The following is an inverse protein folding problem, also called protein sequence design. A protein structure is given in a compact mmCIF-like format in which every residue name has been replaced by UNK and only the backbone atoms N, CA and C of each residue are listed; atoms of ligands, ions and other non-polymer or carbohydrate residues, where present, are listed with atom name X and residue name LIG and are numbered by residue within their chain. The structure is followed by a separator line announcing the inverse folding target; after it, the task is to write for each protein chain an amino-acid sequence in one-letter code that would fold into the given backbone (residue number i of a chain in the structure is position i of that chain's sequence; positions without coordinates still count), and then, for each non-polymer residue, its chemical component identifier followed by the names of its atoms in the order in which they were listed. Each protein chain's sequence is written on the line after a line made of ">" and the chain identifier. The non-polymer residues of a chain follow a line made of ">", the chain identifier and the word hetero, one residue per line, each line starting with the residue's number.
data_IF_159573744515
#
_entry.id   IF_159573744515
#
_cell.length_a   1.000
_cell.length_b   1.000
_cell.length_c   1.000
_cell.angle_alpha   90.00
_cell.angle_beta   90.00
_cell.angle_gamma   90.00
#
_symmetry.space_group_name_H-M   'P 1'
#
loop_
_entity.id
_entity.type
_entity.pdbx_description
1 polymer ?
#
# COMPACT_ATOMS: atom_id res chain seq x y z
N UNK A 1 34.66 14.51 -8.22
CA UNK A 1 32.81 14.17 -8.78
C UNK A 1 32.01 14.73 -7.78
N UNK A 2 32.56 14.85 -6.45
CA UNK A 2 31.23 15.36 -5.67
C UNK A 2 30.67 16.78 -6.07
N UNK A 3 31.37 17.70 -6.35
CA UNK A 3 30.30 18.69 -6.39
C UNK A 3 29.35 18.55 -7.38
N UNK A 4 29.24 18.14 -8.20
CA UNK A 4 28.70 18.18 -9.55
C UNK A 4 26.91 17.29 -8.78
N UNK A 5 27.10 15.90 -8.47
CA UNK A 5 26.37 15.43 -7.67
C UNK A 5 25.64 15.96 -6.23
N UNK A 6 26.36 16.82 -5.54
CA UNK A 6 25.43 17.83 -4.80
C UNK A 6 25.00 18.74 -4.93
N UNK A 7 25.11 19.17 -6.34
CA UNK A 7 24.55 20.67 -7.16
C UNK A 7 23.09 20.02 -7.60
N UNK A 8 23.84 19.06 -8.31
CA UNK A 8 22.23 18.19 -8.88
C UNK A 8 21.16 17.52 -7.74
N UNK A 9 21.76 17.06 -6.53
CA UNK A 9 20.30 17.07 -5.62
C UNK A 9 20.15 18.31 -4.51
N UNK A 10 20.71 19.39 -4.65
CA UNK A 10 20.35 20.21 -4.35
C UNK A 10 19.00 21.34 -5.03
N UNK A 11 19.26 21.18 -6.39
CA UNK A 11 18.52 21.36 -7.51
C UNK A 11 17.15 20.61 -7.41
N UNK A 12 17.33 19.60 -7.58
CA UNK A 12 15.87 18.35 -7.24
C UNK A 12 15.52 18.44 -6.19
N UNK A 13 15.88 18.57 -4.91
CA UNK A 13 15.15 18.77 -4.04
C UNK A 13 14.58 20.18 -3.53
N UNK A 14 15.10 21.16 -4.86
CA UNK A 14 14.45 22.42 -4.66
C UNK A 14 13.17 22.30 -5.08
N UNK A 15 13.77 21.38 -6.44
CA UNK A 15 12.30 21.23 -7.51
C UNK A 15 10.98 20.66 -6.44
N UNK A 16 11.07 19.76 -5.89
CA UNK A 16 10.56 18.64 -5.08
C UNK A 16 9.93 19.34 -4.21
N UNK A 17 10.18 20.35 -3.16
CA UNK A 17 9.70 21.04 -2.48
C UNK A 17 9.21 22.03 -2.43
N UNK A 18 9.53 23.11 -3.88
CA UNK A 18 8.66 23.94 -4.51
C UNK A 18 7.31 23.39 -5.22
N UNK A 19 7.30 22.12 -5.70
CA UNK A 19 6.09 21.10 -6.65
C UNK A 19 5.14 20.62 -5.49
N UNK A 20 5.57 20.65 -4.02
CA UNK A 20 4.61 20.69 -2.61
C UNK A 20 4.76 21.46 -2.19
N UNK A 21 4.67 23.13 -2.17
CA UNK A 21 4.31 23.97 -1.49
C UNK A 21 5.08 23.79 -0.19
N UNK A 22 6.29 23.11 -0.32
CA UNK A 22 7.01 23.38 1.53
C UNK A 22 7.81 23.87 1.04
N UNK A 23 8.35 25.15 2.42
CA UNK A 23 8.91 26.30 2.40
C UNK A 23 10.00 26.59 3.80
N UNK A 24 9.95 25.23 4.52
CA UNK A 24 10.08 25.15 6.01
C UNK A 24 11.30 24.18 5.93
N UNK A 25 11.93 23.63 4.82
CA UNK A 25 13.11 22.54 4.88
C UNK A 25 14.13 23.56 4.49
N UNK A 26 15.38 23.49 5.49
CA UNK A 26 16.68 23.81 4.79
C UNK A 26 17.04 22.78 4.02
N UNK A 27 17.29 23.38 2.87
CA UNK A 27 17.86 22.67 1.58
C UNK A 27 19.20 22.50 1.77
N UNK A 28 20.15 23.00 2.20
CA UNK A 28 21.49 23.25 2.52
C UNK A 28 21.68 22.01 3.35
N UNK A 29 21.01 22.14 4.93
CA UNK A 29 21.30 20.46 5.36
C UNK A 29 20.46 19.46 4.76
N UNK A 30 19.66 19.80 4.43
CA UNK A 30 18.72 18.46 3.47
C UNK A 30 20.15 17.94 2.24
N UNK A 31 21.08 18.72 1.78
CA UNK A 31 21.77 17.97 0.69
C UNK A 31 22.96 17.15 1.64
N UNK A 32 23.70 17.53 2.87
CA UNK A 32 24.64 17.76 3.77
C UNK A 32 23.99 16.36 4.73
N UNK A 33 23.14 15.86 5.21
CA UNK A 33 21.88 15.23 6.02
C UNK A 33 20.96 14.22 5.46
N UNK A 34 21.16 13.49 5.42
CA UNK A 34 20.36 11.85 5.01
C UNK A 34 18.99 12.05 5.60
N UNK A 35 19.11 12.28 6.89
CA UNK A 35 18.03 12.06 7.50
C UNK A 35 17.44 13.43 7.47
N UNK A 36 17.36 14.37 7.48
CA UNK A 36 16.67 15.80 7.27
C UNK A 36 16.26 15.45 5.74
N UNK A 37 17.01 15.44 4.70
CA UNK A 37 16.61 14.98 3.52
C UNK A 37 15.28 14.06 3.46
N UNK A 38 15.63 12.68 4.17
CA UNK A 38 14.32 11.89 3.98
C UNK A 38 13.10 12.64 4.97
N UNK A 39 13.06 13.34 6.14
CA UNK A 39 12.23 13.77 6.52
C UNK A 39 11.90 14.80 5.00
N UNK A 40 12.45 15.37 4.67
CA UNK A 40 11.73 16.37 3.39
C UNK A 40 10.55 15.27 2.46
N UNK A 41 11.70 14.42 2.01
CA UNK A 41 10.70 13.35 1.50
C UNK A 41 9.66 12.59 1.75
N UNK A 42 9.19 12.81 3.11
CA UNK A 42 8.28 12.17 3.58
C UNK A 42 7.20 13.03 3.34
N UNK A 43 8.00 14.45 3.61
CA UNK A 43 6.52 15.62 3.59
C UNK A 43 6.46 16.10 2.67
N UNK A 44 6.76 15.59 1.27
CA UNK A 44 6.45 15.88 -0.56
C UNK A 44 6.19 14.62 -0.43
N UNK A 45 6.31 13.37 -0.20
CA UNK A 45 5.23 12.24 -0.33
C UNK A 45 3.74 12.50 0.12
N UNK A 46 3.84 12.69 1.46
CA UNK A 46 2.64 13.56 2.07
C UNK A 46 1.52 14.24 1.42
N UNK A 47 2.34 14.98 0.43
CA UNK A 47 1.38 16.31 -0.37
C UNK A 47 1.25 15.54 -1.40
N UNK A 48 1.87 14.35 -2.09
CA UNK A 48 2.06 14.15 -3.59
C UNK A 48 0.49 12.93 -2.96
N UNK A 49 1.06 12.03 -2.41
CA UNK A 49 -0.20 11.12 -2.01
C UNK A 49 -1.64 11.36 -1.38
N UNK A 50 -1.59 12.87 -1.00
CA UNK A 50 -2.98 13.34 -0.82
C UNK A 50 -3.26 13.77 -2.19
N UNK A 51 -3.31 14.21 -3.19
CA UNK A 51 -3.20 14.82 -4.38
C UNK A 51 -4.27 14.00 -5.06
N UNK A 52 -5.32 14.81 -5.72
CA UNK A 52 -6.36 14.29 -6.90
C UNK A 52 -5.65 13.88 -7.68
N UNK A 53 -5.10 14.34 -8.76
CA UNK A 53 -4.15 14.25 -9.79
C UNK A 53 -2.86 13.22 -9.76
N UNK A 54 -2.65 12.55 -10.53
CA UNK A 54 -1.17 11.48 -9.87
C UNK A 54 -0.43 11.73 -11.38
N UNK A 55 -0.87 12.50 -12.16
CA UNK A 55 0.14 12.66 -13.85
C UNK A 55 1.45 13.03 -13.64
N UNK A 56 1.85 13.60 -12.33
CA UNK A 56 3.34 14.13 -12.04
C UNK A 56 3.94 13.27 -11.13
N UNK A 57 3.06 11.94 -10.42
CA UNK A 57 3.88 11.18 -9.31
C UNK A 57 4.81 10.65 -10.18
N UNK A 58 4.94 10.29 -11.35
CA UNK A 58 6.46 9.52 -11.84
C UNK A 58 7.41 10.33 -11.95
N UNK A 59 7.12 11.54 -12.58
CA UNK A 59 8.32 12.75 -12.12
C UNK A 59 8.99 13.09 -11.05
N UNK A 60 7.86 13.18 -9.85
CA UNK A 60 8.41 13.23 -8.86
C UNK A 60 9.18 12.12 -8.64
N UNK A 61 9.05 10.78 -8.39
CA UNK A 61 9.68 9.62 -8.11
C UNK A 61 10.65 9.61 -8.64
N UNK A 62 10.88 9.92 -10.57
CA UNK A 62 12.39 10.15 -11.24
C UNK A 62 13.43 11.17 -10.72
N UNK A 63 12.87 12.08 -9.79
CA UNK A 63 13.34 12.93 -8.90
C UNK A 63 14.03 12.69 -7.70
N UNK A 64 13.20 11.73 -7.09
CA UNK A 64 13.62 11.15 -5.61
C UNK A 64 14.57 10.08 -5.97
N UNK A 65 14.62 8.91 -7.17
CA UNK A 65 15.18 8.32 -7.34
C UNK A 65 16.82 8.83 -8.38
N UNK A 66 16.84 9.85 -8.42
CA UNK A 66 18.35 10.51 -8.60
C UNK A 66 19.09 10.37 -7.10
N UNK A 67 18.29 10.48 -6.23
CA UNK A 67 19.52 10.61 -4.75
C UNK A 67 20.56 9.45 -4.58
N UNK A 68 21.64 10.33 -4.48
CA UNK A 68 23.00 9.42 -4.35
C UNK A 68 22.66 8.09 -3.94
N UNK A 69 22.53 8.30 -2.50
CA UNK A 69 21.36 7.15 -1.48
C UNK A 69 20.35 6.24 -1.91
N UNK A 70 20.57 5.40 -2.68
CA UNK A 70 19.32 4.28 -3.03
C UNK A 70 19.13 4.02 -1.77
N UNK A 71 19.15 3.56 -0.36
CA UNK A 71 18.53 3.36 0.45
C UNK A 71 17.54 4.51 0.48
N UNK A 72 17.60 6.20 0.64
CA UNK A 72 16.82 6.59 0.87
C UNK A 72 15.75 6.99 -0.47
N UNK A 73 16.18 6.80 -1.06
CA UNK A 73 15.14 7.08 -2.37
C UNK A 73 14.33 5.91 -2.53
N UNK A 74 14.74 4.53 -2.24
CA UNK A 74 14.12 3.56 -2.01
C UNK A 74 12.90 3.45 -1.33
N UNK A 75 13.33 4.10 0.17
CA UNK A 75 12.01 4.15 1.52
C UNK A 75 11.35 5.48 1.15
N UNK A 76 11.35 6.51 0.32
CA UNK A 76 10.74 7.43 -0.03
C UNK A 76 9.58 6.79 -1.08
N UNK A 77 10.11 6.28 -2.03
CA UNK A 77 9.40 5.27 -3.17
C UNK A 77 8.45 4.72 -2.51
N UNK A 78 9.07 3.32 -1.37
CA UNK A 78 8.18 2.57 -0.74
C UNK A 78 6.94 3.39 -0.01
N UNK A 79 7.16 4.33 0.64
CA UNK A 79 6.19 4.85 1.52
C UNK A 79 5.02 5.63 0.45
N UNK A 80 5.16 6.24 -0.78
CA UNK A 80 4.65 6.91 -1.86
C UNK A 80 3.65 5.75 -2.38
N UNK A 81 4.37 4.33 -2.37
CA UNK A 81 3.43 2.84 -2.97
C UNK A 81 2.20 2.99 -1.68
N UNK A 82 3.04 2.83 -0.65
CA UNK A 82 2.07 2.40 0.44
C UNK A 82 0.60 3.33 0.60
N UNK A 83 1.50 4.80 0.76
CA UNK A 83 0.44 5.59 0.49
C UNK A 83 -0.60 5.78 -0.44
N UNK A 84 -0.42 5.49 -1.45
CA UNK A 84 -1.22 5.85 -2.64
C UNK A 84 -2.33 4.61 -2.61
N UNK A 85 -1.93 2.98 -2.36
CA UNK A 85 -2.70 1.98 -1.83
C UNK A 85 -3.37 2.25 -0.80
N UNK A 86 -3.21 2.70 0.08
CA UNK A 86 -4.04 3.05 1.50
C UNK A 86 -4.85 3.89 1.08
N UNK A 87 -5.37 4.56 -0.07
CA UNK A 87 -5.91 5.65 -0.62
C UNK A 87 -6.79 5.25 -2.04
N UNK A 88 -6.34 4.24 -2.40
CA UNK A 88 -7.04 3.77 -3.56
C UNK A 88 -7.92 3.47 -3.24
N UNK A 89 -9.21 3.36 -3.96
CA UNK A 89 -10.61 2.23 -3.98
C UNK A 89 -10.63 1.23 -5.21
N UNK A 90 -9.72 1.74 -6.25
CA UNK A 90 -10.22 0.70 -7.55
C UNK A 90 -8.41 0.34 -7.61
N UNK A 91 -8.56 -1.18 -7.70
CA UNK A 91 -7.48 -2.01 -8.16
C UNK A 91 -7.06 -1.65 -9.11
N UNK A 92 -7.67 -1.66 -10.06
CA UNK A 92 -7.48 -1.02 -11.94
C UNK A 92 -6.67 0.12 -11.43
N UNK A 93 -7.11 1.39 -10.99
CA UNK A 93 -6.50 2.82 -10.98
C UNK A 93 -5.14 2.68 -9.97
N UNK A 94 -4.92 1.67 -9.51
CA UNK A 94 -3.44 1.86 -8.55
C UNK A 94 -2.84 0.83 -9.53
N UNK A 95 -2.81 -0.48 -10.15
CA UNK A 95 -2.73 -0.84 -11.13
C UNK A 95 -1.84 -0.16 -12.13
N UNK A 96 -2.68 0.59 -12.76
CA UNK A 96 -2.30 1.39 -13.82
C UNK A 96 -1.38 2.69 -13.67
N UNK A 97 -1.40 3.36 -12.37
CA UNK A 97 -0.64 4.03 -11.76
C UNK A 97 0.79 3.61 -11.32
N UNK A 98 0.69 2.73 -10.88
CA UNK A 98 2.00 1.74 -10.83
C UNK A 98 2.80 1.11 -11.85
N UNK A 99 2.33 0.58 -12.72
CA UNK A 99 2.53 0.68 -14.21
C UNK A 99 3.21 1.48 -14.98
N UNK A 100 2.97 2.61 -14.62
CA UNK A 100 3.72 4.11 -15.37
C UNK A 100 5.03 4.54 -14.40
N UNK A 101 4.90 4.00 -13.09
CA UNK A 101 6.03 4.10 -11.74
C UNK A 101 7.10 3.35 -12.38
N UNK A 102 7.15 2.12 -12.54
CA UNK A 102 8.12 1.14 -12.22
C UNK A 102 9.38 1.38 -13.74
N UNK A 103 9.20 1.84 -15.13
CA UNK A 103 10.21 2.19 -15.77
C UNK A 103 10.92 3.37 -15.09
N UNK A 104 10.48 3.97 -14.01
CA UNK A 104 11.46 4.93 -13.33
C UNK A 104 12.43 4.06 -11.85
N UNK A 105 11.14 2.97 -11.45
CA UNK A 105 12.31 1.78 -10.52
C UNK A 105 13.26 1.06 -10.81
N UNK A 106 13.02 0.77 -12.17
CA UNK A 106 13.76 -0.28 -12.89
C UNK A 106 15.11 0.59 -13.06
N UNK A 107 15.41 1.82 -13.14
CA UNK A 107 16.58 2.63 -12.71
C UNK A 107 17.67 2.52 -11.35
N UNK A 108 17.10 2.25 -10.70
CA UNK A 108 18.10 1.85 -9.72
C UNK A 108 19.10 0.62 -9.31
N UNK A 109 20.20 1.42 -9.55
CA UNK A 109 21.17 0.10 -10.00
C UNK A 109 21.34 -1.38 -8.79
N UNK A 110 20.70 -1.13 -7.67
CA UNK A 110 20.90 -2.27 -6.70
C UNK A 110 20.05 -3.19 -6.81
N UNK A 111 19.70 -4.53 -7.59
CA UNK A 111 18.73 -5.49 -7.98
C UNK A 111 17.40 -5.10 -6.73
N UNK A 112 18.46 -5.71 -5.60
CA UNK A 112 17.50 -5.93 -4.02
C UNK A 112 17.08 -4.48 -3.99
N UNK A 113 16.87 -3.23 -4.30
CA UNK A 113 16.18 -2.01 -4.08
C UNK A 113 14.67 -2.67 -5.33
N UNK A 114 15.27 -2.68 -6.57
CA UNK A 114 14.20 -2.92 -7.84
C UNK A 114 13.32 -3.77 -6.80
N UNK A 115 13.49 -5.31 -6.74
CA UNK A 115 13.33 -6.63 -6.20
C UNK A 115 12.20 -6.11 -5.19
N UNK A 116 12.71 -5.59 -4.41
CA UNK A 116 11.63 -5.48 -2.97
C UNK A 116 10.50 -3.75 -3.54
N UNK A 117 10.79 -2.79 -4.50
CA UNK A 117 9.50 -1.87 -4.98
C UNK A 117 8.72 -2.79 -5.84
N UNK A 118 9.02 -3.74 -6.48
CA UNK A 118 8.34 -5.03 -7.79
C UNK A 118 7.17 -5.65 -6.74
N UNK A 119 7.99 -6.22 -5.52
CA UNK A 119 6.99 -7.04 -4.98
C UNK A 119 6.28 -6.02 -3.87
N UNK A 120 6.51 -4.69 -3.29
CA UNK A 120 5.65 -4.09 -2.96
C UNK A 120 4.56 -3.67 -3.54
N UNK A 121 4.80 -3.15 -4.84
CA UNK A 121 3.78 -3.09 -5.86
C UNK A 121 2.65 -4.21 -6.07
N UNK A 122 3.44 -5.51 -5.88
CA UNK A 122 2.63 -7.33 -6.00
C UNK A 122 2.16 -7.12 -4.82
N UNK A 123 2.34 -7.24 -4.21
CA UNK A 123 1.83 -7.00 -2.46
C UNK A 123 0.56 -5.97 -2.42
N UNK A 124 0.48 -5.01 -2.77
CA UNK A 124 -0.33 -4.19 -2.78
C UNK A 124 -1.63 -3.85 -3.62
N UNK A 125 -0.90 -4.97 -4.87
CA UNK A 125 -1.98 -5.45 -5.86
C UNK A 125 -3.05 -6.31 -5.66
N UNK A 126 -2.69 -7.07 -5.18
CA UNK A 126 -2.98 -8.41 -4.75
C UNK A 126 -4.08 -7.86 -3.65
N UNK A 127 -3.24 -7.55 -1.96
CA UNK A 127 -4.49 -6.67 -1.74
C UNK A 127 -5.78 -5.96 -1.99
N UNK A 128 -5.53 -4.98 -2.93
CA UNK A 128 -6.69 -4.36 -3.12
C UNK A 128 -7.31 -5.00 -3.81
N UNK A 129 -7.09 -6.08 -4.37
CA UNK A 129 -8.17 -6.63 -5.44
C UNK A 129 -8.51 -8.16 -4.84
N UNK A 130 -8.12 -8.25 -4.12
CA UNK A 130 -8.58 -8.82 -2.83
C UNK A 130 -9.78 -8.04 -1.91
N UNK A 131 -9.64 -6.94 -1.42
CA UNK A 131 -10.42 -6.02 -1.05
C UNK A 131 -11.67 -5.59 -1.48
N UNK A 132 -11.51 -5.52 -3.11
CA UNK A 132 -12.39 -5.44 -3.91
C UNK A 132 -13.72 -6.82 -4.52
N UNK A 133 -13.27 -8.15 -3.39
CA UNK A 133 -13.93 -9.09 -3.60
C UNK A 133 -13.47 -10.37 -4.06
N UNK A 134 -12.38 -9.75 -4.57
CA UNK A 134 -11.58 -11.04 -5.39
C UNK A 134 -11.03 -12.43 -4.60
N UNK A 135 -11.66 -13.62 -4.70
CA UNK A 135 -10.79 -14.51 -3.99
C UNK A 135 -9.15 -14.63 -5.00
N UNK A 136 -8.35 -14.49 -4.46
CA UNK A 136 -7.00 -14.98 -5.28
C UNK A 136 -6.83 -16.51 -5.24
N UNK A 137 -6.07 -16.94 -6.20
CA UNK A 137 -5.77 -18.75 -6.31
C UNK A 137 -5.03 -18.42 -5.14
N UNK A 138 -4.53 -19.28 -4.63
CA UNK A 138 -3.48 -20.16 -3.82
C UNK A 138 -2.25 -19.54 -4.27
N UNK A 139 -1.78 -19.92 -4.86
CA UNK A 139 -0.28 -19.34 -5.90
C UNK A 139 0.01 -18.14 -5.97
N UNK A 140 -1.37 -16.92 -5.79
CA UNK A 140 -1.54 -16.25 -5.62
C UNK A 140 -0.55 -15.29 -4.42
N UNK A 141 -1.64 -16.16 -3.91
CA UNK A 141 -1.12 -15.99 -1.81
C UNK A 141 -0.42 -15.94 -1.64
N UNK A 142 0.52 -17.14 -2.10
CA UNK A 142 1.94 -17.75 -1.72
C UNK A 142 2.95 -16.52 -2.36
N UNK A 143 2.54 -15.66 -3.37
CA UNK A 143 3.63 -14.64 -4.10
C UNK A 143 3.64 -13.24 -2.97
N UNK A 144 2.53 -13.70 -2.29
CA UNK A 144 2.55 -12.25 -1.20
C UNK A 144 3.59 -12.09 -0.05
N UNK A 145 4.45 -11.25 0.40
CA UNK A 145 5.04 -11.49 1.43
C UNK A 145 4.03 -11.98 2.88
N UNK A 146 5.10 -12.09 3.62
CA UNK A 146 4.52 -12.86 4.95
C UNK A 146 3.55 -11.37 5.82
N UNK A 147 3.83 -10.14 5.75
CA UNK A 147 3.76 -9.10 6.08
C UNK A 147 2.34 -8.45 5.39
N UNK A 148 2.16 -8.93 4.42
CA UNK A 148 1.20 -7.98 3.42
C UNK A 148 -0.05 -9.53 3.47
N UNK A 149 -0.13 -10.91 3.79
CA UNK A 149 -1.06 -12.04 3.85
C UNK A 149 -1.02 -11.40 5.35
N UNK A 150 -0.55 -11.21 6.25
CA UNK A 150 -0.93 -10.89 7.27
C UNK A 150 -1.99 -9.83 7.81
N UNK A 151 -1.82 -8.82 6.85
CA UNK A 151 -2.28 -7.78 6.93
C UNK A 151 -4.10 -7.96 5.98
N UNK A 152 -3.69 -8.83 4.68
CA UNK A 152 -5.23 -9.36 4.15
C UNK A 152 -6.01 -10.60 5.74
N UNK A 153 -5.30 -11.32 6.15
CA UNK A 153 -5.98 -11.99 7.43
C UNK A 153 -6.71 -11.41 8.31
N UNK A 154 -6.05 -9.73 8.77
CA UNK A 154 -6.38 -8.68 9.42
C UNK A 154 -7.76 -7.89 9.20
N UNK A 155 -7.63 -7.30 7.82
CA UNK A 155 -8.76 -6.99 6.95
C UNK A 155 -9.89 -7.59 6.01
N UNK A 156 -9.75 -8.80 6.04
CA UNK A 156 -10.35 -8.95 4.65
C UNK A 156 -11.96 -9.49 5.00
N UNK A 157 -12.72 -9.53 4.56
CA UNK A 157 -14.25 -9.46 4.44
C UNK A 157 -14.67 -11.13 4.29
N UNK A 158 -13.81 -11.48 3.22
CA UNK A 158 -14.29 -12.60 2.50
C UNK A 158 -14.06 -14.50 3.30
N UNK A 159 -14.90 -14.56 3.34
CA UNK A 159 -14.80 -16.05 3.98
C UNK A 159 -14.09 -17.12 3.16
N UNK A 160 -14.09 -17.28 1.53
CA UNK A 160 -13.15 -18.21 1.14
C UNK A 160 -11.85 -17.62 1.34
N UNK A 161 -11.18 -16.48 1.39
CA UNK A 161 -10.30 -15.49 1.67
C UNK A 161 -9.46 -16.23 2.70
N UNK A 162 -10.43 -16.19 4.08
CA UNK A 162 -9.83 -16.36 5.12
C UNK A 162 -9.75 -17.50 5.60
N UNK A 163 -10.55 -18.71 4.73
CA UNK A 163 -10.59 -20.35 4.75
C UNK A 163 -9.45 -20.38 4.34
N UNK A 164 -8.93 -20.21 2.83
CA UNK A 164 -7.53 -20.15 2.10
C UNK A 164 -6.29 -20.07 3.19
N UNK A 165 -6.27 -18.54 3.61
CA UNK A 165 -5.19 -17.80 4.32
C UNK A 165 -4.76 -19.21 6.29
N UNK A 166 -6.18 -19.43 6.19
CA UNK A 166 -6.11 -20.46 7.33
C UNK A 166 -5.04 -21.93 7.21
N UNK A 167 -5.35 -22.38 6.01
CA UNK A 167 -4.71 -23.06 5.32
C UNK A 167 -3.12 -23.07 4.85
N UNK A 168 -3.15 -22.48 4.11
CA UNK A 168 -2.05 -21.95 3.21
C UNK A 168 -1.06 -20.50 3.75
N UNK A 169 -1.51 -19.71 4.89
CA UNK A 169 -0.64 -18.74 5.25
C UNK A 169 0.24 -18.82 5.83
N UNK A 170 1.40 -18.11 5.47
CA UNK A 170 3.06 -18.64 5.45
C UNK A 170 3.16 -18.44 7.20
N UNK A 171 3.31 -17.89 8.12
CA UNK A 171 3.35 -17.67 9.45
C UNK A 171 2.36 -18.69 10.22
N UNK A 172 2.50 -19.22 11.19
CA UNK A 172 1.29 -19.23 12.58
C UNK A 172 0.30 -18.52 13.03
N UNK A 173 0.92 -17.38 12.80
CA UNK A 173 0.49 -15.74 13.26
C UNK A 173 -0.62 -15.74 12.00
N UNK A 174 -0.36 -15.60 10.80
CA UNK A 174 -1.35 -15.28 9.98
C UNK A 174 -2.58 -16.35 9.55
N UNK A 175 -2.20 -17.94 9.92
CA UNK A 175 -3.15 -18.81 10.06
C UNK A 175 -3.68 -18.09 10.89
N UNK A 176 -3.53 -18.43 12.52
CA UNK A 176 -4.57 -18.56 13.40
C UNK A 176 -5.45 -17.03 13.50
N UNK A 177 -4.87 -16.05 13.34
CA UNK A 177 -5.73 -14.74 12.70
C UNK A 177 -7.04 -14.72 11.74
N UNK A 178 -6.26 -15.62 10.72
CA UNK A 178 -7.37 -15.98 9.69
C UNK A 178 -8.63 -16.86 10.28
N UNK A 179 -8.29 -17.97 10.70
CA UNK A 179 -8.98 -18.78 11.56
C UNK A 179 -9.92 -17.93 12.77
N UNK A 180 -9.46 -17.39 13.49
CA UNK A 180 -10.23 -16.77 14.10
C UNK A 180 -11.05 -15.52 13.72
N UNK A 181 -10.82 -14.47 12.79
CA UNK A 181 -11.35 -14.09 11.36
C UNK A 181 -12.81 -14.77 11.16
N UNK A 182 -12.36 -16.24 10.10
CA UNK A 182 -13.93 -16.73 9.57
C UNK A 182 -14.51 -16.92 10.61
N UNK A 183 -14.38 -17.63 11.99
CA UNK A 183 -15.57 -17.78 12.87
C UNK A 183 -16.06 -16.97 13.30
N UNK A 184 -15.21 -15.39 13.57
CA UNK A 184 -15.96 -14.34 14.45
C UNK A 184 -17.28 -14.13 12.69
N UNK A 185 -17.12 -14.40 11.95
CA UNK A 185 -17.57 -13.89 10.75
C UNK A 185 -19.36 -14.96 10.55
N UNK A 186 -18.77 -16.49 10.74
CA UNK A 186 -20.10 -17.32 10.69
C UNK A 186 -20.85 -16.91 11.71
N UNK A 187 -20.39 -16.90 12.62
CA UNK A 187 -21.12 -16.63 13.91
C UNK A 187 -22.36 -15.16 13.54
N UNK A 188 -21.56 -13.85 13.28
CA UNK A 188 -22.05 -12.17 12.25
C UNK A 188 -23.08 -13.34 11.37
N UNK A 189 -22.71 -13.64 10.24
CA UNK A 189 -23.61 -13.83 9.24
C UNK A 189 -24.96 -14.49 9.34
N UNK A 190 -24.34 -15.76 10.54
CA UNK A 190 -25.75 -16.76 10.95
C UNK A 190 -26.72 -15.64 11.93
N UNK A 191 -25.96 -15.08 12.35
CA UNK A 191 -26.59 -13.49 13.24
C UNK A 191 -27.59 -12.82 12.19
N UNK A 192 -27.53 -12.66 11.14
CA UNK A 192 -27.99 -11.45 10.33
C UNK A 192 -28.85 -12.42 9.58
N UNK A 193 -28.84 -13.49 9.55
CA UNK A 193 -29.64 -14.68 8.55
C UNK A 193 -31.00 -14.83 9.28
N UNK A 194 -30.99 -14.59 11.04
CA UNK A 194 -31.86 -14.69 11.52
C UNK A 194 -33.22 -13.74 11.58
N UNK A 195 -34.63 -13.52 10.68
CA UNK A 195 -35.00 -11.92 10.86
C UNK A 195 -36.27 -12.70 11.36
N UNK A 196 -35.92 -12.23 13.35
CA UNK A 196 -36.88 -13.19 13.94
C UNK A 196 -38.23 -13.40 13.79
N UNK A 197 -38.52 -14.65 14.02
CA UNK A 197 -39.70 -15.02 14.57
C UNK A 197 -40.98 -14.07 14.21
N UNK A 198 -41.51 -13.80 13.04
CA UNK A 198 -42.99 -13.58 13.27
C UNK A 198 -43.60 -14.67 13.80
N UNK A 199 -43.54 -14.45 14.93
CA UNK A 199 -44.69 -15.30 15.52
C UNK A 199 -46.19 -15.40 15.42
N UNK A 200 -47.05 -16.26 15.05
CA UNK A 200 -48.87 -16.28 14.42
C UNK A 200 -49.39 -15.36 15.78
N UNK A 201 -50.04 -13.78 15.45
CA UNK A 201 -50.59 -13.69 16.33
C UNK A 201 -52.18 -14.35 16.50
N UNK A 202 -52.69 -14.89 17.91
CA UNK A 202 -53.61 -16.21 17.84
C UNK A 202 -54.41 -14.93 17.32
N UNK A 203 -55.74 -15.67 17.08
CA UNK A 203 -56.97 -15.50 15.87
C UNK A 203 -57.94 -14.64 17.43
N UNK A 204 -58.31 -13.32 17.35
CA UNK A 204 -59.69 -12.93 17.74
C UNK A 204 -60.72 -13.26 17.27
N UNK A 205 -61.05 -14.58 17.49
CA UNK A 205 -62.52 -14.96 17.05
C UNK A 205 -63.88 -14.75 18.15
N UNK A 206 -64.72 -14.16 17.59
CA UNK A 206 -66.01 -13.35 18.30
C UNK A 206 -65.98 -12.81 19.03
N UNK A 207 -67.93 -12.42 19.71
CA UNK A 207 -68.66 -12.91 19.16
C UNK A 207 -69.31 -11.12 18.00
#
# INVERSE_FOLDING_TARGET
>A
MDRVRTTTLRADLTVLLAGAGIVDVDVDEAVEDEHVRSAAYRQVIAVVAAARRRDDDRAVVSVILRDPEELVSKAAVVELVDRVAMRTADPADFRQWATGLMPEVDRLTTDGHRGFLHRRVHDWTTYLTVMAGRTPAAAELAGVTDWMQRRIAEESTSLPVLAMLTETGSTKKTRNIARNRARSRAVRDALSADPGCGGPRPGTSLP
#
